data_IF_033761234915
#
_entry.id   IF_033761234915
#
_cell.length_a   1.000
_cell.length_b   1.000
_cell.length_c   1.000
_cell.angle_alpha   90.00
_cell.angle_beta   90.00
_cell.angle_gamma   90.00
#
_symmetry.space_group_name_H-M   'P 1'
#
loop_
_entity.id
_entity.type
_entity.pdbx_description
1 polymer ?
#
# COMPACT_ATOMS: atom_id res chain seq x y z
N UNK A 1 -18.46 28.25 -6.84
CA UNK A 1 -16.96 26.89 -7.28
C UNK A 1 -17.98 25.76 -7.62
N UNK A 2 -17.32 24.45 -8.64
CA UNK A 2 -17.61 23.66 -8.88
C UNK A 2 -17.73 22.76 -7.25
N UNK A 3 -18.31 22.00 -6.40
CA UNK A 3 -18.20 21.15 -5.75
C UNK A 3 -17.46 20.39 -5.51
N UNK A 4 -16.63 20.80 -4.41
CA UNK A 4 -15.20 20.19 -4.31
C UNK A 4 -15.78 18.43 -3.58
N UNK A 5 -15.24 17.45 -4.01
CA UNK A 5 -15.42 16.18 -3.21
C UNK A 5 -14.20 16.34 -1.99
N UNK A 6 -15.88 15.24 -1.25
CA UNK A 6 -14.95 14.94 0.01
C UNK A 6 -13.72 13.32 -0.49
N UNK A 7 -12.75 13.05 0.71
CA UNK A 7 -12.10 11.41 0.07
C UNK A 7 -12.30 11.03 0.95
N UNK A 8 -12.01 9.93 1.04
CA UNK A 8 -12.08 8.60 2.06
C UNK A 8 -10.82 8.01 1.42
N UNK A 9 -10.07 7.73 1.62
CA UNK A 9 -8.62 6.44 0.96
C UNK A 9 -8.61 5.88 2.19
N UNK A 10 -9.19 4.37 2.34
CA UNK A 10 -9.10 3.21 3.01
C UNK A 10 -8.15 2.34 2.44
N UNK A 11 -7.47 2.13 3.40
CA UNK A 11 -6.10 0.84 2.94
C UNK A 11 -6.06 0.10 4.29
N UNK A 12 -5.74 -1.64 3.21
CA UNK A 12 -5.08 -2.13 4.90
C UNK A 12 -3.43 -2.41 4.51
N UNK A 13 -2.67 -3.26 5.70
CA UNK A 13 -1.59 -3.52 5.64
C UNK A 13 -1.74 -4.98 5.18
N UNK A 14 -0.68 -4.85 4.23
CA UNK A 14 -0.09 -6.59 4.16
C UNK A 14 -1.84 -7.74 3.46
N UNK A 15 -2.23 -6.91 2.56
CA UNK A 15 -3.29 -7.43 2.05
C UNK A 15 -3.46 -7.49 0.18
N UNK A 16 -2.98 -9.06 -0.08
CA UNK A 16 -2.95 -8.93 -1.86
C UNK A 16 -3.65 -8.59 -2.67
N UNK A 17 -3.46 -8.71 -3.77
CA UNK A 17 -4.75 -8.31 -4.45
C UNK A 17 -5.67 -9.38 -4.66
N UNK A 18 -5.25 -11.10 -4.53
CA UNK A 18 -6.40 -12.01 -4.65
C UNK A 18 -6.88 -12.43 -3.42
N UNK A 19 -6.90 -11.51 -2.44
CA UNK A 19 -7.49 -11.66 -1.46
C UNK A 19 -8.70 -10.56 -1.36
N UNK A 20 -9.65 -10.71 -2.32
CA UNK A 20 -11.18 -9.93 -2.44
C UNK A 20 -11.91 -10.71 -3.37
N UNK A 21 -13.37 -10.72 -2.99
CA UNK A 21 -14.20 -11.33 -4.28
C UNK A 21 -14.48 -10.48 -5.66
N UNK A 22 -14.13 -9.51 -5.17
CA UNK A 22 -14.06 -8.31 -6.54
C UNK A 22 -12.78 -8.47 -7.93
N UNK A 23 -11.25 -9.28 -6.96
CA UNK A 23 -10.73 -9.86 -7.68
C UNK A 23 -10.84 -11.07 -7.94
N UNK A 24 -11.98 -12.01 -8.05
CA UNK A 24 -11.79 -13.00 -8.52
C UNK A 24 -11.85 -14.92 -7.59
N UNK A 25 -11.85 -14.10 -6.28
CA UNK A 25 -11.42 -14.84 -5.21
C UNK A 25 -12.61 -15.55 -4.80
N UNK A 26 -13.14 -17.06 -4.67
CA UNK A 26 -14.30 -17.53 -4.28
C UNK A 26 -14.33 -17.42 -2.90
N UNK A 27 -13.26 -17.72 -2.10
CA UNK A 27 -12.98 -18.32 -0.97
C UNK A 27 -13.56 -16.84 0.09
N UNK A 28 -12.11 -15.95 0.00
CA UNK A 28 -12.55 -15.10 0.71
C UNK A 28 -13.79 -14.47 0.77
N UNK A 29 -14.82 -14.01 2.14
CA UNK A 29 -16.21 -13.17 1.87
C UNK A 29 -15.78 -11.69 2.12
N UNK A 30 -15.63 -11.00 0.72
CA UNK A 30 -16.02 -9.24 0.73
C UNK A 30 -16.78 -8.78 0.53
N UNK A 31 -17.60 -8.75 0.59
CA UNK A 31 -19.36 -8.46 0.01
C UNK A 31 -19.69 -6.90 -0.44
N UNK A 32 -18.97 -5.99 0.82
CA UNK A 32 -19.29 -4.83 0.67
C UNK A 32 -18.43 -3.93 -0.12
N UNK A 33 -16.87 -4.59 0.07
CA UNK A 33 -15.63 -3.93 -1.16
C UNK A 33 -16.32 -4.75 -2.42
N UNK A 34 -16.66 -6.22 -2.64
CA UNK A 34 -17.47 -6.51 -3.87
C UNK A 34 -18.64 -5.39 -4.16
N UNK A 35 -19.21 -5.07 -3.28
CA UNK A 35 -20.49 -4.46 -4.06
C UNK A 35 -20.15 -2.78 -4.19
N UNK A 36 -19.09 -2.52 -3.13
CA UNK A 36 -18.59 -0.98 -4.13
C UNK A 36 -17.89 -0.76 -5.60
N UNK A 37 -17.53 -1.78 -5.39
CA UNK A 37 -16.58 -2.28 -6.96
C UNK A 37 -17.41 -2.46 -7.97
N UNK A 38 -18.60 -2.93 -7.74
CA UNK A 38 -20.19 -2.92 -8.67
C UNK A 38 -20.72 -1.25 -9.20
N UNK A 39 -20.52 -0.52 -7.68
CA UNK A 39 -21.17 0.31 -7.99
C UNK A 39 -20.07 1.82 -8.39
N UNK A 40 -18.78 0.70 -8.74
CA UNK A 40 -17.90 1.84 -8.81
C UNK A 40 -16.48 1.08 -10.13
N UNK A 41 -15.12 1.33 -10.18
CA UNK A 41 -14.29 0.62 -10.97
C UNK A 41 -12.93 0.07 -10.15
N UNK A 42 -13.17 -1.25 -10.61
CA UNK A 42 -11.61 -2.00 -10.28
C UNK A 42 -10.52 -1.64 -11.32
N UNK A 43 -8.93 -1.54 -10.78
CA UNK A 43 -7.87 -1.65 -11.20
C UNK A 43 -7.30 -3.00 -11.12
N UNK A 44 -6.87 -3.39 -12.18
CA UNK A 44 -6.84 -4.92 -12.60
C UNK A 44 -5.36 -5.04 -12.73
N UNK A 45 -4.38 -3.54 -12.79
CA UNK A 45 -3.00 -3.43 -12.73
C UNK A 45 -2.72 -2.42 -12.01
N UNK A 46 -2.73 -2.59 -10.78
CA UNK A 46 -2.45 -1.78 -9.29
C UNK A 46 -1.28 -2.58 -8.33
N UNK A 47 -0.55 -1.69 -8.67
CA UNK A 47 0.98 -1.76 -7.44
C UNK A 47 1.56 -1.25 -6.73
N UNK A 48 1.67 -1.53 -5.42
CA UNK A 48 2.96 -1.33 -4.53
C UNK A 48 4.02 -0.81 -5.15
N UNK A 49 4.51 0.26 -5.59
CA UNK A 49 5.66 0.27 -6.31
C UNK A 49 6.92 0.06 -5.31
N UNK A 50 7.28 0.33 -3.73
CA UNK A 50 7.65 -0.14 -2.61
C UNK A 50 7.02 -0.84 -2.14
N UNK A 51 6.51 -2.60 -1.89
CA UNK A 51 6.29 -3.16 -1.32
C UNK A 51 6.59 -3.05 0.24
N UNK A 52 6.16 -2.44 1.08
CA UNK A 52 6.74 -2.37 2.48
C UNK A 52 5.97 -1.08 2.72
N UNK A 53 5.92 -1.24 4.26
CA UNK A 53 4.78 -0.42 4.82
C UNK A 53 4.89 1.10 5.42
N UNK A 54 6.70 1.61 6.10
CA UNK A 54 6.84 3.08 5.76
C UNK A 54 6.90 3.70 3.98
N UNK A 55 7.96 2.78 3.45
CA UNK A 55 8.06 3.51 2.25
C UNK A 55 6.38 3.27 1.45
N UNK A 56 5.60 2.81 1.30
CA UNK A 56 4.41 3.10 0.80
C UNK A 56 3.42 4.25 1.53
N UNK A 57 3.70 4.17 2.68
CA UNK A 57 2.55 5.12 3.46
C UNK A 57 3.55 6.55 3.53
N UNK A 58 4.89 6.25 2.79
CA UNK A 58 5.80 7.73 2.53
C UNK A 58 5.05 8.32 0.76
N UNK A 59 5.46 7.45 -0.04
CA UNK A 59 4.61 7.66 -1.52
C UNK A 59 3.26 7.86 -0.97
N UNK A 60 2.48 7.47 -0.30
CA UNK A 60 1.21 7.93 -0.06
C UNK A 60 0.62 9.69 0.19
N UNK A 61 1.67 9.64 1.31
CA UNK A 61 1.93 11.14 1.98
C UNK A 61 2.22 12.22 0.91
N UNK A 62 3.51 11.59 0.11
CA UNK A 62 4.17 12.65 -0.73
C UNK A 62 4.20 13.08 -2.05
N UNK A 63 3.42 11.69 -2.98
CA UNK A 63 3.29 11.60 -4.68
C UNK A 63 4.81 11.17 -4.75
N UNK A 64 6.21 11.09 -3.77
CA UNK A 64 7.57 11.16 -3.90
C UNK A 64 8.00 9.93 -3.71
N UNK A 65 8.82 8.68 -4.27
CA UNK A 65 9.52 7.94 -3.99
C UNK A 65 10.82 8.03 -2.83
N UNK A 66 11.13 6.64 -2.14
CA UNK A 66 11.70 6.87 -1.05
C UNK A 66 13.21 7.75 -1.35
N UNK A 67 13.85 7.65 -2.39
CA UNK A 67 15.01 8.58 -2.55
C UNK A 67 14.55 10.41 -2.51
N UNK A 68 13.60 10.36 -2.83
CA UNK A 68 12.96 11.90 -2.47
C UNK A 68 12.03 12.17 -1.58
N UNK A 69 11.39 11.34 -0.92
CA UNK A 69 10.75 11.89 0.17
C UNK A 69 11.53 11.27 1.85
N UNK A 70 12.66 10.34 1.67
CA UNK A 70 13.44 10.19 2.77
C UNK A 70 13.25 8.45 3.48
N UNK A 71 12.25 8.11 2.99
CA UNK A 71 11.68 6.97 3.56
C UNK A 71 12.16 5.29 2.65
N UNK A 72 12.90 5.24 2.79
CA UNK A 72 14.07 3.68 2.32
C UNK A 72 13.47 2.82 3.17
N UNK A 73 12.82 2.67 4.37
CA UNK A 73 13.03 1.49 5.33
C UNK A 73 12.04 1.88 6.07
N UNK A 74 11.30 0.46 7.10
CA UNK A 74 10.43 1.00 8.29
C UNK A 74 11.45 2.14 9.37
N UNK A 75 12.19 2.35 9.42
CA UNK A 75 13.00 2.90 10.19
C UNK A 75 13.48 4.47 9.88
N UNK A 76 12.61 4.86 9.17
CA UNK A 76 12.77 6.33 8.18
C UNK A 76 11.91 7.06 8.01
N UNK A 77 11.33 8.21 8.93
CA UNK A 77 10.52 9.28 8.32
C UNK A 77 10.61 9.81 7.20
N UNK A 78 9.62 10.58 6.60
CA UNK A 78 9.17 11.40 5.58
C UNK A 78 10.37 12.76 6.06
N UNK A 79 10.98 13.61 4.98
CA UNK A 79 11.20 14.44 4.95
C UNK A 79 10.00 15.72 5.33
N UNK A 80 10.64 16.59 6.05
CA UNK A 80 9.67 17.82 6.50
C UNK A 80 9.06 19.03 6.10
N UNK A 81 10.17 19.12 4.84
CA UNK A 81 10.46 19.93 3.77
C UNK A 81 9.81 19.64 2.33
N UNK A 82 8.96 18.56 2.44
CA UNK A 82 8.45 18.67 1.12
C UNK A 82 7.03 18.70 0.69
N UNK A 83 6.27 19.14 0.09
CA UNK A 83 4.74 19.13 -0.25
C UNK A 83 4.49 18.06 0.12
N UNK A 84 3.28 17.57 0.74
CA UNK A 84 2.09 16.31 1.32
C UNK A 84 0.97 16.66 0.78
N UNK A 85 0.11 15.47 0.93
CA UNK A 85 -1.51 15.12 0.05
C UNK A 85 -1.78 16.12 1.27
N UNK A 86 -1.62 15.49 2.31
CA UNK A 86 -2.68 16.30 3.58
C UNK A 86 -2.62 17.93 3.24
N UNK A 87 -1.22 18.39 3.42
CA UNK A 87 -0.85 19.90 3.37
C UNK A 87 -1.34 20.30 2.36
N UNK A 88 -1.04 20.04 1.11
CA UNK A 88 -1.92 20.43 -0.33
C UNK A 88 -3.36 20.71 0.11
N UNK A 89 -3.93 19.34 0.45
CA UNK A 89 -5.45 19.52 0.43
C UNK A 89 -6.01 20.84 1.59
N UNK A 90 -5.02 20.94 2.88
CA UNK A 90 -5.38 21.93 3.55
C UNK A 90 -5.31 23.49 3.42
N UNK A 91 -4.48 23.15 2.88
CA UNK A 91 -3.99 24.67 1.85
C UNK A 91 -4.84 25.03 1.00
N UNK A 92 -6.11 24.18 0.75
CA UNK A 92 -6.66 24.50 -0.35
C UNK A 92 -8.28 24.21 0.05
N UNK A 93 -8.43 24.05 1.67
CA UNK A 93 -9.60 24.19 2.41
C UNK A 93 -9.87 23.21 3.00
N UNK A 94 -9.64 21.77 3.01
CA UNK A 94 -9.85 20.84 3.05
C UNK A 94 -9.89 21.01 4.80
N UNK A 95 -10.64 20.17 5.39
CA UNK A 95 -10.11 19.72 6.84
C UNK A 95 -9.88 18.03 6.53
N UNK A 96 -8.69 17.51 6.72
CA UNK A 96 -7.72 16.26 7.03
C UNK A 96 -7.50 15.73 8.07
N UNK A 97 -7.96 13.97 8.03
CA UNK A 97 -7.67 13.04 9.27
C UNK A 97 -6.73 12.17 8.73
N UNK A 98 -5.92 11.27 9.74
CA UNK A 98 -5.39 10.25 9.00
C UNK A 98 -6.21 9.30 10.90
N UNK A 99 -6.23 7.78 10.73
CA UNK A 99 -7.13 7.23 11.66
C UNK A 99 -6.15 6.01 11.25
N UNK A 100 -5.66 5.49 12.31
CA UNK A 100 -4.90 3.57 12.69
C UNK A 100 -3.63 3.89 12.15
N UNK A 101 -3.23 2.93 11.52
CA UNK A 101 -1.50 2.62 11.56
C UNK A 101 -0.89 4.08 10.87
N UNK A 102 -0.09 4.80 11.06
CA UNK A 102 0.82 5.96 10.88
C UNK A 102 2.04 5.35 10.30
N UNK A 103 3.01 4.79 10.87
CA UNK A 103 4.46 4.39 10.65
C UNK A 103 5.56 5.20 10.08
N UNK A 104 5.03 6.36 10.07
CA UNK A 104 5.56 7.16 9.56
C UNK A 104 6.72 8.13 10.83
N UNK A 105 6.34 8.10 12.05
CA UNK A 105 7.07 8.55 13.53
C UNK A 105 6.89 7.64 13.80
N UNK A 106 6.91 8.51 15.38
CA UNK A 106 6.64 7.73 16.55
C UNK A 106 5.94 9.19 17.62
N UNK A 107 4.58 8.14 18.31
CA UNK A 107 4.15 10.05 19.27
C UNK A 107 4.59 10.28 20.39
N UNK A 108 4.10 11.16 21.01
CA UNK A 108 3.29 12.38 20.47
C UNK A 108 3.56 13.19 19.05
N UNK A 109 2.95 13.21 18.37
CA UNK A 109 2.49 13.95 17.31
C UNK A 109 2.19 15.38 16.87
N UNK A 110 3.53 16.26 17.72
CA UNK A 110 3.20 17.71 17.30
C UNK A 110 2.92 18.13 15.55
N UNK A 111 2.51 19.01 15.39
CA UNK A 111 1.89 19.65 14.25
C UNK A 111 3.35 19.27 13.12
N UNK A 112 4.43 19.81 13.82
CA UNK A 112 5.86 19.78 12.77
C UNK A 112 5.68 18.27 12.44
N UNK A 113 5.42 17.18 13.05
CA UNK A 113 5.27 15.47 12.72
C UNK A 113 3.95 15.14 11.85
N UNK A 114 2.90 16.06 11.97
CA UNK A 114 1.55 15.30 11.19
C UNK A 114 1.78 16.23 10.03
N UNK A 115 3.01 16.60 9.49
CA UNK A 115 2.93 16.83 7.69
C UNK A 115 0.94 16.83 7.37
N UNK A 116 0.87 18.51 7.75
CA UNK A 116 -0.39 18.76 7.26
C UNK A 116 -2.31 18.29 7.56
N UNK A 117 -1.77 17.07 9.00
CA UNK A 117 -2.80 16.46 8.85
C UNK A 117 -3.41 17.25 10.34
N UNK A 118 -4.62 17.59 10.42
CA UNK A 118 -5.13 18.25 11.22
C UNK A 118 -5.69 17.61 12.72
N UNK A 119 -6.08 16.27 12.31
CA UNK A 119 -6.84 14.92 12.91
C UNK A 119 -5.49 13.78 12.81
N UNK A 120 -4.68 13.51 13.61
CA UNK A 120 -4.23 12.06 13.53
C UNK A 120 -4.49 11.42 14.62
N UNK A 121 -4.95 10.42 14.45
CA UNK A 121 -5.28 9.22 15.35
C UNK A 121 -4.37 8.14 15.16
N UNK A 122 -2.83 8.34 15.47
CA UNK A 122 -2.13 7.17 15.18
C UNK A 122 -1.93 6.03 16.59
N UNK A 123 -2.11 4.86 15.70
CA UNK A 123 -1.93 3.49 16.79
C UNK A 123 -0.65 3.64 17.10
N UNK A 124 -0.64 3.42 18.57
CA UNK A 124 0.45 3.23 19.06
C UNK A 124 0.88 1.64 19.05
N UNK A 125 2.42 1.63 18.99
CA UNK A 125 2.95 0.27 18.71
C UNK A 125 2.83 -0.52 19.25
N UNK A 126 2.31 -1.61 19.03
CA UNK A 126 3.00 -3.39 20.12
C UNK A 126 2.11 -4.57 19.29
N UNK A 127 2.55 -5.67 19.46
CA UNK A 127 1.62 -6.47 18.89
C UNK A 127 0.16 -7.08 18.94
N UNK A 128 -0.31 -7.66 18.18
CA UNK A 128 -1.74 -7.42 18.27
C UNK A 128 -3.13 -7.39 17.79
N UNK A 129 -4.14 -6.46 17.54
CA UNK A 129 -5.01 -5.90 17.44
C UNK A 129 -6.53 -5.80 18.34
N UNK A 130 -6.28 -5.80 19.75
CA UNK A 130 -6.92 -5.65 20.22
C UNK A 130 -6.62 -4.71 21.60
N UNK A 131 -7.69 -4.43 22.18
CA UNK A 131 -7.20 -3.21 23.48
C UNK A 131 -6.06 -2.05 23.05
N UNK A 132 -6.28 -1.60 21.92
CA UNK A 132 -5.22 -0.98 21.52
C UNK A 132 -4.88 0.43 21.58
N UNK A 133 -3.91 1.33 21.97
CA UNK A 133 -3.65 2.83 22.32
C UNK A 133 -3.64 3.47 21.19
N UNK A 134 -3.74 4.78 21.11
CA UNK A 134 -3.69 5.99 20.09
C UNK A 134 -3.05 7.08 20.09
N UNK A 135 -2.36 7.80 19.78
CA UNK A 135 -2.02 9.30 20.11
C UNK A 135 -2.89 9.84 18.95
N UNK A 136 -3.93 10.66 19.82
CA UNK A 136 -4.52 12.04 18.81
C UNK A 136 -3.64 12.98 19.21
N UNK A 137 -3.54 13.53 18.04
CA UNK A 137 -2.40 14.71 17.75
C UNK A 137 -1.28 14.27 18.89
N UNK A 138 -1.16 15.37 19.46
CA UNK A 138 0.38 15.59 21.00
C UNK A 138 -0.38 14.79 22.02
N UNK A 139 -1.70 14.06 22.07
CA UNK A 139 -2.41 14.04 23.57
C UNK A 139 -2.54 12.19 23.27
N UNK A 140 -2.04 11.22 24.35
CA UNK A 140 -2.02 10.11 24.66
C UNK A 140 -0.98 9.51 24.91
N UNK A 141 -0.68 8.50 24.53
CA UNK A 141 -1.18 7.03 23.95
C UNK A 141 -3.22 6.85 25.19
N UNK A 142 -3.91 7.18 24.33
CA UNK A 142 -5.18 7.17 25.30
C UNK A 142 -5.51 5.48 24.59
N UNK A 143 -5.95 3.98 25.59
CA UNK A 143 -6.44 3.08 25.46
C UNK A 143 -7.56 2.44 24.94
N UNK A 144 -8.22 2.39 24.07
CA UNK A 144 -9.89 1.66 23.48
C UNK A 144 -9.85 0.18 23.74
N UNK A 145 -10.56 -0.34 23.65
CA UNK A 145 -11.47 -1.83 23.93
C UNK A 145 -11.92 -1.93 22.68
N UNK A 146 -11.56 -3.31 22.66
CA UNK A 146 -12.40 -3.92 21.24
C UNK A 146 -11.20 -4.18 20.26
N UNK A 147 -11.56 -4.29 19.41
CA UNK A 147 -10.83 -4.36 17.69
C UNK A 147 -10.30 -3.49 17.24
N UNK A 148 -8.92 -3.30 16.91
CA UNK A 148 -8.41 -1.99 16.16
C UNK A 148 -9.53 -1.45 15.00
N UNK A 149 -9.17 -2.18 14.22
CA UNK A 149 -9.96 -1.55 12.76
C UNK A 149 -11.51 -1.16 13.40
N UNK A 150 -12.56 -1.76 14.38
CA UNK A 150 -13.68 -1.25 14.59
C UNK A 150 -13.47 0.06 15.40
N UNK A 151 -12.55 0.20 16.00
CA UNK A 151 -11.61 1.57 16.76
C UNK A 151 -11.70 2.67 15.82
N UNK A 152 -10.74 2.32 14.84
CA UNK A 152 -10.40 3.33 13.98
C UNK A 152 -11.69 3.98 12.77
N UNK A 153 -12.53 2.89 12.76
CA UNK A 153 -13.89 2.86 12.19
C UNK A 153 -14.77 4.00 12.65
N UNK A 154 -14.85 3.69 13.96
CA UNK A 154 -15.73 4.53 15.02
C UNK A 154 -14.62 5.76 15.01
N UNK A 155 -13.31 6.50 14.84
CA UNK A 155 -13.12 7.33 15.17
C UNK A 155 -12.79 8.15 13.50
N UNK A 156 -13.04 7.84 12.31
CA UNK A 156 -13.11 8.24 11.64
C UNK A 156 -14.71 8.55 11.09
N UNK A 157 -15.80 8.10 11.69
CA UNK A 157 -17.39 8.22 11.66
C UNK A 157 -17.24 9.57 12.33
N UNK A 158 -16.67 9.62 13.57
CA UNK A 158 -16.68 10.48 14.32
C UNK A 158 -15.84 11.80 13.81
N UNK A 159 -14.80 11.74 13.00
CA UNK A 159 -14.38 12.87 12.87
C UNK A 159 -15.38 13.61 11.82
N UNK A 160 -15.65 12.53 10.93
CA UNK A 160 -17.29 13.20 9.76
C UNK A 160 -18.00 13.85 10.08
N UNK A 161 -18.40 13.09 11.26
CA UNK A 161 -19.26 13.70 12.24
C UNK A 161 -19.44 15.32 12.22
N UNK A 162 -18.01 15.35 13.50
CA UNK A 162 -17.53 16.34 13.96
C UNK A 162 -17.07 17.78 12.82
N UNK A 163 -16.68 17.19 11.62
CA UNK A 163 -16.68 18.41 10.38
C UNK A 163 -17.62 18.53 9.88
N UNK A 164 -18.78 17.93 9.57
CA UNK A 164 -20.36 18.19 9.43
C UNK A 164 -20.90 19.20 9.96
N UNK A 165 -20.74 19.09 11.63
CA UNK A 165 -21.15 19.92 12.61
C UNK A 165 -20.65 21.46 12.05
N UNK A 166 -19.57 21.39 11.91
CA UNK A 166 -18.63 22.48 12.06
C UNK A 166 -18.45 23.14 11.54
N UNK A 167 -18.27 22.53 10.00
CA UNK A 167 -17.70 22.84 8.26
C UNK A 167 -18.54 22.59 7.51
N UNK A 168 -19.93 22.58 7.32
CA UNK A 168 -20.83 21.75 6.71
C UNK A 168 -20.76 21.56 4.99
N UNK A 169 -20.06 22.99 4.82
CA UNK A 169 -19.81 23.64 3.09
C UNK A 169 -18.29 23.12 2.73
N UNK A 170 -17.94 23.01 3.63
CA UNK A 170 -15.86 22.21 3.53
C UNK A 170 -16.39 21.06 3.58
N UNK A 171 -15.04 21.03 2.24
CA UNK A 171 -14.65 19.34 1.87
C UNK A 171 -14.24 18.85 3.09
N UNK A 172 -13.51 17.81 3.04
CA UNK A 172 -12.88 16.60 3.81
C UNK A 172 -11.94 15.46 3.93
N UNK A 173 -10.57 15.32 3.74
CA UNK A 173 -10.34 14.59 3.35
C UNK A 173 -9.83 13.17 4.42
N UNK A 174 -9.95 12.27 4.51
CA UNK A 174 -9.89 11.17 5.58
C UNK A 174 -8.83 10.07 5.18
N UNK A 175 -7.93 9.56 5.47
CA UNK A 175 -6.77 8.46 5.12
C UNK A 175 -7.13 7.68 6.62
N UNK A 176 -7.07 6.32 6.14
CA UNK A 176 -8.06 5.06 7.10
C UNK A 176 -7.09 4.21 6.96
N UNK A 177 -6.21 3.87 7.95
CA UNK A 177 -5.21 2.93 7.74
C UNK A 177 -5.37 1.60 8.91
N UNK A 178 -6.07 0.96 8.56
CA UNK A 178 -5.89 -0.46 9.13
C UNK A 178 -4.87 -1.68 9.28
N UNK A 179 -4.39 -1.97 10.18
CA UNK A 179 -3.29 -3.18 10.46
C UNK A 179 -3.76 -4.32 9.63
N UNK A 180 -4.76 -5.15 10.19
CA UNK A 180 -4.70 -6.08 9.42
C UNK A 180 -4.90 -5.80 8.23
N UNK A 181 -4.85 -6.84 7.04
CA UNK A 181 -4.25 -8.66 7.85
C UNK A 181 -2.91 -8.57 8.14
N UNK A 182 -2.34 -7.89 8.25
CA UNK A 182 -1.03 -7.93 8.31
C UNK A 182 -0.96 -8.73 10.06
N UNK A 183 -0.09 -9.97 10.22
CA UNK A 183 0.58 -10.86 11.14
C UNK A 183 0.69 -10.19 12.37
N UNK A 184 0.29 -10.72 13.64
CA UNK A 184 0.50 -12.13 13.76
C UNK A 184 -1.08 -12.53 13.43
N UNK A 185 -1.45 -14.27 13.48
CA UNK A 185 -2.47 -14.48 13.38
C UNK A 185 -2.68 -16.02 14.59
N UNK A 186 -3.99 -15.84 14.47
CA UNK A 186 -4.92 -15.35 14.35
C UNK A 186 -5.34 -13.87 15.35
N UNK A 187 -5.76 -13.00 14.79
CA UNK A 187 -6.25 -11.68 15.23
C UNK A 187 -7.30 -10.68 14.91
N UNK A 188 -8.71 -11.09 15.11
CA UNK A 188 -10.02 -11.04 14.29
C UNK A 188 -10.93 -11.75 15.59
N UNK A 189 -11.71 -10.76 15.21
CA UNK A 189 -13.33 -11.23 16.00
C UNK A 189 -13.74 -12.64 15.76
N UNK A 190 -14.00 -13.49 16.72
CA UNK A 190 -14.17 -14.84 16.64
C UNK A 190 -15.85 -14.70 15.66
N UNK A 191 -16.40 -13.70 15.20
CA UNK A 191 -17.47 -14.02 14.58
C UNK A 191 -16.79 -14.27 12.95
N UNK A 192 -15.75 -14.04 12.71
CA UNK A 192 -15.00 -13.58 11.14
C UNK A 192 -14.18 -15.29 10.89
N UNK A 193 -14.01 -16.01 12.50
CA UNK A 193 -13.72 -17.38 12.32
C UNK A 193 -14.41 -18.24 11.30
N UNK A 194 -14.88 -18.41 9.99
CA UNK A 194 -15.75 -19.08 9.17
C UNK A 194 -15.63 -19.91 8.59
N UNK A 195 -14.27 -19.95 8.12
CA UNK A 195 -13.29 -20.94 7.32
C UNK A 195 -12.69 -21.94 7.68
N UNK A 196 -12.86 -22.96 7.00
CA UNK A 196 -12.18 -24.50 7.03
C UNK A 196 -10.91 -24.42 6.59
N UNK A 197 -9.41 -24.86 7.27
CA UNK A 197 -8.35 -25.17 6.71
C UNK A 197 -8.62 -25.90 5.64
N UNK A 198 -9.23 -26.90 5.38
CA UNK A 198 -9.52 -28.01 4.61
C UNK A 198 -9.84 -27.61 3.11
N UNK A 199 -10.39 -26.24 3.28
CA UNK A 199 -11.51 -25.85 2.12
C UNK A 199 -10.72 -24.91 1.03
N UNK A 200 -9.58 -24.41 2.15
CA UNK A 200 -8.60 -23.46 1.62
C UNK A 200 -7.22 -23.89 0.22
N UNK A 201 -7.68 -23.65 -1.02
CA UNK A 201 -7.17 -23.42 -2.19
C UNK A 201 -5.88 -22.75 -1.73
N UNK A 202 -4.79 -23.84 -2.19
CA UNK A 202 -3.13 -23.29 -2.07
C UNK A 202 -2.74 -23.01 -3.55
N UNK A 203 -1.85 -21.80 -4.08
CA UNK A 203 -1.44 -21.86 -5.08
C UNK A 203 -0.26 -22.81 -5.22
N UNK A 204 -0.08 -23.41 -7.02
CA UNK A 204 0.88 -23.95 -6.51
C UNK A 204 2.50 -24.11 -6.90
N UNK A 205 2.54 -22.81 -6.36
CA UNK A 205 3.59 -21.92 -5.89
C UNK A 205 4.17 -22.48 -4.12
N UNK A 206 3.56 -22.77 -3.47
CA UNK A 206 3.15 -22.98 -2.18
C UNK A 206 3.91 -24.34 -2.38
N UNK A 207 5.16 -24.59 -1.32
CA UNK A 207 5.80 -26.05 -1.23
C UNK A 207 5.22 -26.38 -0.64
N UNK A 208 5.17 -28.04 -0.87
CA UNK A 208 3.88 -28.85 -0.59
C UNK A 208 4.17 -29.54 1.15
N UNK A 209 5.74 -29.11 1.62
CA UNK A 209 6.02 -29.30 2.75
C UNK A 209 5.63 -27.93 3.91
N UNK A 210 5.04 -26.98 3.52
CA UNK A 210 4.46 -25.80 4.07
C UNK A 210 2.90 -25.69 3.35
N UNK A 211 2.01 -26.58 2.60
CA UNK A 211 0.93 -26.82 2.80
C UNK A 211 -0.32 -26.90 4.29
N UNK A 212 0.39 -27.62 5.26
CA UNK A 212 -0.95 -27.61 6.16
C UNK A 212 -0.84 -26.56 6.76
N UNK A 213 0.75 -25.68 6.87
CA UNK A 213 0.54 -24.17 7.37
C UNK A 213 0.20 -23.25 6.90
N UNK A 214 0.60 -23.31 5.35
CA UNK A 214 -0.14 -22.28 4.71
C UNK A 214 -1.51 -22.48 4.15
N UNK A 215 -2.59 -23.56 4.19
CA UNK A 215 -4.03 -23.44 4.77
C UNK A 215 -4.31 -22.64 6.11
N UNK A 216 -3.84 -22.77 7.42
CA UNK A 216 -4.35 -22.78 8.74
C UNK A 216 -4.11 -20.84 8.38
N UNK A 217 -3.08 -20.90 8.20
CA UNK A 217 -2.02 -19.03 8.19
C UNK A 217 -3.31 -18.70 6.97
N UNK A 218 -3.72 -19.18 5.40
CA UNK A 218 -4.74 -18.51 4.53
C UNK A 218 -6.05 -18.15 5.60
N UNK A 219 -6.49 -19.36 6.01
CA UNK A 219 -7.60 -19.24 6.74
C UNK A 219 -8.20 -18.17 7.99
N UNK A 220 -6.92 -18.02 8.72
CA UNK A 220 -7.30 -16.44 9.77
C UNK A 220 -6.76 -15.54 8.83
N UNK A 221 -5.88 -15.65 8.09
CA UNK A 221 -5.99 -14.15 7.13
C UNK A 221 -6.82 -13.23 6.16
N UNK A 222 -7.97 -14.69 5.78
CA UNK A 222 -9.27 -14.39 5.06
C UNK A 222 -10.35 -13.81 6.25
N UNK A 223 -10.18 -14.57 7.53
CA UNK A 223 -10.80 -14.01 8.62
C UNK A 223 -10.43 -12.53 8.62
N UNK A 224 -9.30 -12.36 8.79
CA UNK A 224 -9.00 -10.54 9.13
C UNK A 224 -9.47 -10.09 7.77
N UNK A 225 -9.64 -10.47 6.44
CA UNK A 225 -9.93 -9.68 5.27
C UNK A 225 -11.77 -9.41 5.30
N UNK A 226 -12.54 -10.63 5.76
CA UNK A 226 -13.53 -10.69 6.06
C UNK A 226 -14.14 -9.50 6.83
N UNK A 227 -13.16 -9.65 8.15
CA UNK A 227 -13.57 -8.60 9.30
C UNK A 227 -13.27 -6.95 9.00
N UNK A 228 -12.75 -6.92 7.85
CA UNK A 228 -11.91 -5.75 7.31
C UNK A 228 -13.06 -4.88 6.43
N UNK A 229 -13.73 -6.44 5.90
CA UNK A 229 -15.10 -6.27 4.86
C UNK A 229 -16.24 -5.34 5.74
N UNK A 230 -16.69 -5.72 7.05
CA UNK A 230 -17.36 -5.74 7.35
C UNK A 230 -17.41 -3.93 8.04
N UNK A 231 -16.08 -3.62 8.21
CA UNK A 231 -16.06 -2.58 8.99
C UNK A 231 -16.10 -1.41 7.56
N UNK A 232 -15.36 -1.99 6.30
CA UNK A 232 -16.15 -0.89 5.04
C UNK A 232 -16.93 -0.68 4.53
N UNK A 233 -18.31 -2.15 4.94
CA UNK A 233 -19.39 -1.55 4.85
C UNK A 233 -20.55 -0.87 5.89
N UNK A 234 -19.88 -0.97 7.01
CA UNK A 234 -20.00 0.38 8.21
C UNK A 234 -19.87 1.79 8.00
N UNK A 235 -18.35 2.07 7.70
CA UNK A 235 -18.22 3.04 6.92
C UNK A 235 -18.89 3.59 5.76
N UNK A 236 -18.97 3.01 4.32
CA UNK A 236 -19.84 3.31 3.52
C UNK A 236 -21.14 3.68 4.01
N UNK A 237 -22.10 2.62 4.59
CA UNK A 237 -23.27 2.90 5.22
C UNK A 237 -23.56 4.26 5.94
N UNK A 238 -22.23 4.34 6.55
CA UNK A 238 -22.31 5.96 7.58
C UNK A 238 -22.26 7.16 6.77
N UNK A 239 -21.62 7.10 5.39
CA UNK A 239 -21.80 7.99 4.38
C UNK A 239 -22.91 8.01 3.46
N UNK A 240 -23.73 7.07 3.32
CA UNK A 240 -25.23 7.05 2.79
C UNK A 240 -26.02 7.94 3.73
N UNK A 241 -26.04 7.56 5.09
CA UNK A 241 -26.82 7.77 6.41
C UNK A 241 -26.68 9.40 6.48
N UNK A 242 -25.57 9.65 6.51
CA UNK A 242 -25.11 11.28 6.51
C UNK A 242 -25.39 11.84 5.08
N UNK A 243 -25.85 11.45 3.91
CA UNK A 243 -26.20 11.88 3.00
C UNK A 243 -25.18 12.89 2.32
N UNK A 244 -23.71 12.32 2.09
CA UNK A 244 -22.49 12.60 1.68
C UNK A 244 -21.73 11.87 0.81
N UNK A 245 -22.51 10.49 0.60
CA UNK A 245 -21.75 9.84 -0.26
C UNK A 245 -21.73 10.04 -1.89
N UNK A 246 -22.99 11.01 -2.16
CA UNK A 246 -22.87 11.56 -3.69
C UNK A 246 -21.48 12.04 -4.16
N UNK A 247 -21.31 13.29 -3.10
CA UNK A 247 -19.83 13.89 -2.65
C UNK A 247 -18.67 13.33 -2.37
N UNK A 248 -18.55 12.31 -2.40
CA UNK A 248 -17.46 11.65 -1.94
C UNK A 248 -16.87 10.58 -2.69
N UNK A 249 -15.32 10.91 -2.84
CA UNK A 249 -14.43 9.64 -3.46
C UNK A 249 -13.88 8.95 -2.17
N UNK A 250 -14.54 7.09 -2.80
CA UNK A 250 -14.18 6.69 -1.95
C UNK A 250 -12.94 5.41 -2.40
N UNK A 251 -11.77 5.15 -2.08
CA UNK A 251 -10.83 4.02 -2.63
C UNK A 251 -10.40 3.34 -1.34
N UNK A 252 -10.32 1.98 -1.62
CA UNK A 252 -9.81 1.22 -1.06
C UNK A 252 -8.68 0.35 -1.98
N UNK A 253 -7.30 0.54 -1.20
CA UNK A 253 -6.29 -0.51 -1.42
C UNK A 253 -5.17 -0.82 -0.63
N UNK A 254 -4.24 -1.38 -0.54
CA UNK A 254 -3.50 -2.30 0.40
C UNK A 254 -1.74 -1.71 0.10
N UNK A 255 -1.54 -1.68 1.47
CA UNK A 255 -0.03 -0.76 1.41
C UNK A 255 0.87 -2.14 0.48
N UNK A 256 0.89 -2.99 0.28
CA UNK A 256 1.40 -4.53 -0.33
C UNK A 256 0.65 -6.01 0.08
N UNK A 257 1.25 -6.55 -0.43
CA UNK A 257 0.86 -8.23 -0.05
C UNK A 257 1.73 -9.09 0.65
N UNK A 258 1.29 -10.03 0.60
CA UNK A 258 2.02 -11.09 2.00
C UNK A 258 2.18 -12.56 0.83
N UNK A 259 3.38 -12.92 0.83
CA UNK A 259 3.57 -14.45 0.31
C UNK A 259 2.61 -15.99 0.70
N UNK A 260 2.36 -15.56 1.88
CA UNK A 260 1.64 -16.56 2.10
C UNK A 260 1.91 -17.77 2.09
N UNK A 261 3.51 -17.94 2.61
CA UNK A 261 4.10 -19.52 2.23
C UNK A 261 4.45 -19.99 0.61
N UNK A 262 4.24 -18.82 -0.52
CA UNK A 262 4.03 -18.78 -1.96
C UNK A 262 5.49 -18.95 -2.28
N UNK A 263 6.36 -19.48 -2.95
CA UNK A 263 7.68 -19.65 -2.82
C UNK A 263 8.94 -19.80 -1.98
N UNK A 264 7.91 -20.67 -1.01
CA UNK A 264 8.37 -21.12 0.45
C UNK A 264 9.20 -19.86 1.50
N UNK A 265 8.60 -18.75 1.11
CA UNK A 265 8.46 -17.38 1.95
C UNK A 265 7.57 -17.99 2.99
N UNK A 266 8.17 -17.56 4.30
CA UNK A 266 7.34 -17.29 5.61
C UNK A 266 7.26 -16.08 6.64
N UNK A 267 6.97 -15.88 7.54
CA UNK A 267 6.63 -14.35 7.98
C UNK A 267 8.45 -14.34 8.86
N UNK A 268 8.77 -12.80 9.27
CA UNK A 268 9.97 -12.33 9.85
C UNK A 268 10.87 -13.15 11.03
N UNK A 269 9.37 -13.64 11.80
CA UNK A 269 9.85 -14.29 13.15
C UNK A 269 10.06 -15.70 13.20
N UNK A 270 9.79 -16.38 11.69
CA UNK A 270 9.77 -17.70 11.42
C UNK A 270 11.59 -18.38 11.91
N UNK A 271 11.85 -18.10 12.87
CA UNK A 271 13.11 -18.77 13.30
C UNK A 271 13.77 -19.95 12.70
N UNK A 272 12.78 -21.02 12.69
CA UNK A 272 13.04 -22.39 12.14
C UNK A 272 13.15 -22.36 10.77
N UNK A 273 12.82 -21.35 9.91
CA UNK A 273 13.14 -20.97 8.41
C UNK A 273 15.22 -20.85 8.07
N UNK A 274 15.46 -20.84 7.27
CA UNK A 274 16.36 -19.79 6.75
C UNK A 274 15.94 -18.68 6.82
N UNK A 275 17.11 -18.02 7.02
CA UNK A 275 17.21 -16.47 7.34
C UNK A 275 16.96 -15.54 5.67
N UNK A 276 17.23 -16.57 4.50
CA UNK A 276 17.14 -16.08 3.12
C UNK A 276 15.01 -16.52 2.87
N UNK A 277 14.37 -16.99 3.70
CA UNK A 277 13.01 -17.14 3.23
C UNK A 277 12.12 -16.64 4.36
N UNK A 278 12.38 -16.09 5.19
CA UNK A 278 11.69 -14.68 6.16
C UNK A 278 11.43 -13.73 5.48
N UNK A 279 11.29 -13.59 4.57
CA UNK A 279 10.17 -12.63 3.57
C UNK A 279 9.13 -12.86 3.35
N UNK A 280 8.23 -12.08 4.01
CA UNK A 280 6.22 -12.11 3.95
C UNK A 280 6.49 -10.61 2.81
N UNK A 281 6.87 -9.94 2.17
CA UNK A 281 6.93 -8.93 1.22
C UNK A 281 8.19 -8.69 0.99
N UNK A 282 8.13 -6.94 0.22
CA UNK A 282 9.44 -6.63 -0.21
C UNK A 282 10.19 -7.19 -1.67
N UNK A 283 9.54 -8.35 -1.88
CA UNK A 283 9.91 -9.00 -2.95
C UNK A 283 9.29 -8.33 -4.55
N UNK A 284 9.88 -8.70 -5.86
CA UNK A 284 8.96 -8.39 -7.03
C UNK A 284 7.98 -9.76 -7.36
N UNK A 285 7.87 -10.13 -6.57
CA UNK A 285 6.82 -11.58 -6.88
C UNK A 285 5.09 -10.36 -6.94
N UNK A 286 4.60 -10.81 -7.41
CA UNK A 286 2.76 -10.69 -7.05
C UNK A 286 2.27 -10.85 -6.30
N UNK A 287 2.89 -11.71 -5.28
CA UNK A 287 2.15 -12.14 -3.72
C UNK A 287 2.14 -10.75 -2.65
N UNK A 288 3.63 -10.15 -3.26
CA UNK A 288 4.16 -9.25 -2.84
C UNK A 288 4.03 -7.74 -2.86
N UNK A 289 3.78 -7.52 -4.30
CA UNK A 289 3.49 -6.12 -4.92
C UNK A 289 2.28 -5.97 -5.33
N UNK A 290 1.54 -6.86 -6.10
CA UNK A 290 0.37 -6.76 -6.59
C UNK A 290 -0.61 -6.80 -5.42
N UNK A 291 -1.51 -5.49 -5.14
CA UNK A 291 -2.55 -4.86 -4.74
C UNK A 291 -4.05 -4.83 -4.91
N UNK A 292 -5.09 -4.85 -4.00
CA UNK A 292 -6.13 -4.54 -4.51
C UNK A 292 -6.27 -3.00 -4.94
N UNK A 293 -7.32 -2.53 -5.57
CA UNK A 293 -7.64 -1.05 -5.87
C UNK A 293 -8.93 -1.10 -6.23
N UNK A 294 -9.73 -0.28 -5.87
CA UNK A 294 -10.86 -0.19 -6.06
C UNK A 294 -11.55 1.30 -5.77
N UNK A 295 -12.44 1.51 -6.66
CA UNK A 295 -13.04 3.55 -6.01
C UNK A 295 -14.16 3.63 -6.54
N UNK A 296 -14.79 4.23 -5.74
CA UNK A 296 -16.25 4.53 -5.86
C UNK A 296 -16.66 5.89 -6.25
N UNK A 297 -17.27 6.78 -7.33
CA UNK A 297 -17.21 8.29 -6.79
C UNK A 297 -18.55 8.18 -7.66
N UNK A 298 -19.57 8.08 -7.18
CA UNK A 298 -21.33 8.51 -7.53
C UNK A 298 -21.18 9.47 -8.63
N UNK A 299 -22.08 9.06 -9.86
CA UNK A 299 -22.35 10.20 -10.36
C UNK A 299 -20.77 10.50 -11.34
N UNK A 300 -19.61 10.22 -11.00
CA UNK A 300 -18.53 10.61 -11.65
C UNK A 300 -17.58 9.27 -12.40
N UNK A 301 -17.68 8.38 -11.00
CA UNK A 301 -16.99 6.78 -11.86
C UNK A 301 -17.98 5.81 -12.25
N UNK A 302 -17.98 5.68 -13.76
CA UNK A 302 -18.27 4.72 -14.73
C UNK A 302 -18.91 2.73 -13.46
N UNK A 303 -20.09 2.69 -12.70
CA UNK A 303 -20.46 1.56 -12.27
C UNK A 303 -20.00 0.73 -13.26
N UNK A 304 -19.57 -0.46 -12.17
CA UNK A 304 -19.16 -2.19 -12.71
C UNK A 304 -17.93 -1.76 -13.81
N UNK A 305 -17.58 -1.00 -13.51
CA UNK A 305 -15.98 -0.75 -14.75
C UNK A 305 -14.74 -1.31 -14.19
N UNK A 306 -14.38 -2.32 -15.15
CA UNK A 306 -12.72 -2.82 -14.91
C UNK A 306 -11.76 -2.23 -15.86
N UNK A 307 -10.47 -1.47 -15.27
CA UNK A 307 -9.51 -0.91 -15.76
C UNK A 307 -8.34 -1.68 -15.69
N UNK A 308 -7.72 -2.01 -17.26
CA UNK A 308 -5.99 -2.67 -17.34
C UNK A 308 -5.20 -1.34 -17.22
N UNK A 309 -5.53 -0.72 -17.37
CA UNK A 309 -4.32 0.80 -17.06
C UNK A 309 -3.32 0.81 -16.23
N UNK A 310 -2.47 0.55 -16.42
CA UNK A 310 -1.26 0.01 -15.14
C UNK A 310 -1.19 1.59 -14.18
N UNK A 311 -1.31 1.03 -13.29
CA UNK A 311 -1.66 1.92 -11.69
C UNK A 311 -0.87 1.73 -10.76
N UNK A 312 0.04 2.70 -9.76
CA UNK A 312 0.63 2.34 -8.47
C UNK A 312 0.33 2.92 -7.53
N UNK A 313 1.02 3.03 -6.25
CA UNK A 313 0.95 3.93 -5.06
C UNK A 313 1.32 5.29 -5.63
N UNK A 314 2.22 5.41 -6.44
CA UNK A 314 3.17 6.77 -7.01
C UNK A 314 1.98 7.79 -7.40
N UNK A 315 0.64 7.29 -8.40
CA UNK A 315 -0.08 7.72 -8.87
C UNK A 315 -1.69 8.45 -7.99
N UNK A 316 -1.26 7.84 -6.81
CA UNK A 316 -2.46 8.00 -6.31
C UNK A 316 -2.38 9.50 -5.88
N UNK A 317 -1.62 10.56 -4.68
CA UNK A 317 -1.35 11.58 -4.69
C UNK A 317 -2.03 12.35 -5.93
N UNK A 318 -0.94 12.30 -7.22
CA UNK A 318 -1.40 13.21 -8.36
C UNK A 318 -2.54 13.23 -8.70
N UNK A 319 -3.23 11.82 -8.31
CA UNK A 319 -4.82 12.16 -9.23
C UNK A 319 -5.89 12.01 -8.47
N UNK A 320 -5.84 12.21 -6.97
CA UNK A 320 -6.58 12.36 -5.60
C UNK A 320 -6.07 14.08 -5.89
N UNK A 321 -5.65 15.05 -5.96
CA UNK A 321 -5.26 16.74 -6.16
C UNK A 321 -5.92 16.78 -7.65
N UNK A 322 -5.49 16.60 -8.64
CA UNK A 322 -6.39 15.92 -10.40
C UNK A 322 -7.59 16.19 -9.97
N UNK A 323 -8.62 14.97 -9.05
CA UNK A 323 -9.83 14.85 -8.87
C UNK A 323 -10.52 15.88 -8.41
N UNK A 324 -9.75 16.29 -7.42
CA UNK A 324 -10.29 17.92 -6.14
C UNK A 324 -10.31 19.04 -7.08
N UNK A 325 -9.17 19.30 -8.29
CA UNK A 325 -9.18 19.99 -8.83
C UNK A 325 -8.21 21.43 -7.92
N UNK A 326 -6.96 20.43 -7.14
CA UNK A 326 -6.33 20.66 -6.60
C UNK A 326 -4.99 20.93 -7.64
N UNK A 327 -3.79 22.20 -7.31
CA UNK A 327 -2.77 22.39 -8.12
C UNK A 327 -1.53 20.64 -8.10
N UNK A 328 -1.17 20.40 -8.94
CA UNK A 328 -0.31 19.49 -8.77
C UNK A 328 0.68 20.10 -9.15
N UNK A 329 2.22 19.75 -8.02
CA UNK A 329 3.60 20.37 -7.78
C UNK A 329 3.97 19.33 -9.15
N UNK A 330 5.21 20.18 -9.76
CA UNK A 330 6.22 19.19 -10.45
C UNK A 330 7.44 18.41 -10.05
N UNK A 331 7.20 18.40 -8.76
CA UNK A 331 8.25 17.73 -7.87
C UNK A 331 7.48 16.28 -7.63
N UNK A 332 6.28 16.21 -8.16
CA UNK A 332 5.56 14.66 -7.96
C UNK A 332 6.20 13.63 -9.46
N UNK A 333 6.01 12.08 -8.98
CA UNK A 333 6.76 11.61 -9.57
C UNK A 333 5.98 10.41 -10.01
N UNK A 334 4.06 10.48 -9.68
CA UNK A 334 3.55 9.78 -10.67
C UNK A 334 2.77 10.79 -11.29
N UNK A 335 2.26 10.16 -12.36
CA UNK A 335 0.71 10.47 -13.12
C UNK A 335 -0.54 10.80 -12.34
N UNK A 336 -1.31 11.98 -12.72
CA UNK A 336 -2.60 12.33 -12.62
C UNK A 336 -3.13 11.34 -13.74
N UNK A 337 -3.92 10.33 -12.96
CA UNK A 337 -5.12 9.26 -13.53
C UNK A 337 -6.79 9.71 -13.56
N UNK A 338 -6.86 10.59 -12.82
CA UNK A 338 -7.70 10.41 -12.16
C UNK A 338 -9.01 11.37 -13.28
N UNK A 339 -8.70 11.69 -14.62
CA UNK A 339 -9.28 11.20 -15.78
C UNK A 339 -10.15 9.97 -16.19
N UNK A 340 -9.31 8.52 -15.84
CA UNK A 340 -9.90 7.32 -15.70
C UNK A 340 -10.78 7.26 -14.79
N UNK A 341 -10.77 7.63 -13.82
CA UNK A 341 -11.65 7.72 -12.31
C UNK A 341 -13.17 8.32 -12.79
N UNK A 342 -13.05 9.23 -13.50
CA UNK A 342 -14.37 10.02 -14.06
C UNK A 342 -14.85 9.08 -15.00
N UNK A 343 -14.27 8.14 -15.82
CA UNK A 343 -14.70 7.69 -16.95
C UNK A 343 -14.66 8.58 -18.26
N UNK A 344 -13.68 9.97 -18.26
CA UNK A 344 -12.78 10.79 -19.11
C UNK A 344 -12.50 9.85 -20.08
N UNK A 345 -11.50 9.15 -19.95
CA UNK A 345 -10.27 8.41 -20.28
C UNK A 345 -10.79 6.93 -20.45
N UNK A 346 -10.55 6.31 -21.33
CA UNK A 346 -10.83 4.84 -21.70
C UNK A 346 -9.84 3.93 -20.43
N UNK A 347 -10.80 2.78 -20.18
CA UNK A 347 -10.23 1.95 -18.97
C UNK A 347 -8.90 0.90 -19.81
N UNK A 348 -9.14 0.99 -21.06
CA UNK A 348 -8.05 0.13 -21.69
C UNK A 348 -7.11 0.46 -22.19
N UNK A 349 -6.04 0.38 -22.03
CA UNK A 349 -4.80 1.79 -22.75
C UNK A 349 -4.96 3.01 -22.68
N UNK A 350 -5.15 3.72 -21.89
CA UNK A 350 -5.53 5.05 -22.10
C UNK A 350 -4.39 5.80 -22.59
N UNK A 351 -4.75 7.16 -23.20
CA UNK A 351 -3.27 8.09 -23.39
C UNK A 351 -2.73 8.25 -22.55
N UNK A 352 -1.56 8.17 -22.08
CA UNK A 352 -0.80 8.75 -21.05
C UNK A 352 -0.78 7.73 -20.18
N UNK A 353 -1.15 6.47 -19.97
CA UNK A 353 -0.94 5.58 -19.35
C UNK A 353 0.72 5.19 -19.17
N UNK A 354 1.02 4.47 -17.92
CA UNK A 354 2.03 3.80 -17.95
C UNK A 354 2.12 2.41 -18.27
N UNK A 355 3.41 2.40 -19.28
CA UNK A 355 3.51 1.27 -19.90
C UNK A 355 3.69 -0.01 -19.18
N UNK A 356 4.10 0.10 -17.66
CA UNK A 356 4.69 -0.86 -16.49
C UNK A 356 4.45 -0.20 -15.30
N UNK A 357 4.33 -1.15 -14.05
CA UNK A 357 4.73 0.00 -12.67
C UNK A 357 6.20 -0.23 -12.68
N UNK A 358 6.67 0.57 -12.16
CA UNK A 358 7.68 0.71 -11.48
C UNK A 358 8.04 0.21 -9.58
N UNK A 359 8.85 -1.04 -9.78
CA UNK A 359 9.17 -1.60 -8.44
C UNK A 359 10.43 -1.42 -7.40
N UNK A 360 10.36 -1.43 -6.58
CA UNK A 360 11.48 -1.10 -5.91
C UNK A 360 11.75 -1.71 -5.01
N UNK A 361 12.81 -1.75 -3.87
CA UNK A 361 13.37 -1.92 -2.66
C UNK A 361 14.33 -1.41 -2.98
N UNK A 362 14.91 -1.06 -1.09
CA UNK A 362 15.44 0.38 -1.57
C UNK A 362 17.05 -0.13 0.02
N UNK A 363 16.20 -0.79 0.56
CA UNK A 363 17.02 -1.41 2.27
C UNK A 363 16.63 -3.43 1.88
N UNK A 364 17.73 -3.36 3.01
CA UNK A 364 17.58 -5.09 3.26
C UNK A 364 16.80 -5.29 4.85
N UNK A 365 15.69 -4.38 5.26
CA UNK A 365 15.25 -4.57 6.61
C UNK A 365 16.34 -4.37 7.54
N UNK A 366 16.10 -3.32 8.50
CA UNK A 366 16.72 -2.78 9.73
C UNK A 366 16.71 -3.61 10.78
N UNK A 367 18.15 -4.13 11.74
CA UNK A 367 19.56 -3.63 11.59
C UNK A 367 20.48 -4.22 10.23
N UNK A 368 19.74 -5.43 10.03
CA UNK A 368 20.63 -5.80 8.65
C UNK A 368 20.07 -7.21 8.56
N UNK A 369 18.75 -7.29 7.75
CA UNK A 369 18.01 -8.71 7.60
C UNK A 369 18.57 -9.02 5.52
N UNK A 370 19.97 -8.58 5.75
CA UNK A 370 20.84 -9.17 4.52
C UNK A 370 20.01 -10.39 3.45
N UNK A 371 19.30 -11.49 4.23
CA UNK A 371 18.72 -12.43 4.02
C UNK A 371 17.76 -12.27 3.11
N UNK A 372 16.80 -11.03 3.62
CA UNK A 372 15.15 -11.39 2.63
C UNK A 372 14.78 -10.81 2.06
N UNK A 373 15.26 -9.98 0.90
CA UNK A 373 14.90 -9.24 0.23
C UNK A 373 15.75 -8.51 -0.74
N UNK A 374 17.20 -8.22 -0.25
CA UNK A 374 17.71 -7.26 -1.13
C UNK A 374 17.43 -6.37 -2.29
N UNK A 375 18.83 -5.36 -2.35
CA UNK A 375 18.19 -3.92 -2.86
C UNK A 375 18.29 -4.02 -4.45
N UNK A 376 16.84 -3.92 -4.93
CA UNK A 376 16.64 -4.13 -6.03
C UNK A 376 15.94 -2.97 -6.79
N UNK A 377 15.73 -2.83 -7.98
CA UNK A 377 14.47 -2.23 -9.06
C UNK A 377 14.07 -3.11 -9.66
N UNK A 378 12.90 -2.70 -10.35
CA UNK A 378 12.02 -3.55 -11.44
C UNK A 378 11.02 -2.82 -12.34
N UNK A 379 10.43 -3.69 -13.23
CA UNK A 379 9.47 -3.25 -14.08
C UNK A 379 8.27 -5.26 -14.18
N UNK A 380 7.07 -4.43 -14.17
CA UNK A 380 6.16 -5.16 -14.37
C UNK A 380 4.88 -4.40 -15.24
N UNK A 381 5.06 -5.42 -16.56
CA UNK A 381 4.46 -5.49 -17.65
C UNK A 381 2.83 -6.04 -17.41
N UNK A 382 2.21 -6.18 -18.80
CA UNK A 382 1.00 -7.42 -18.72
C UNK A 382 1.69 -8.24 -18.67
N UNK A 383 2.87 -8.88 -19.75
CA UNK A 383 3.75 -9.98 -19.95
C UNK A 383 4.65 -10.46 -18.83
N UNK A 384 5.63 -9.55 -18.26
CA UNK A 384 6.56 -9.64 -17.89
C UNK A 384 6.59 -9.24 -16.46
N UNK A 385 7.56 -10.27 -15.56
CA UNK A 385 8.00 -9.38 -14.43
C UNK A 385 9.78 -9.49 -14.46
N UNK A 386 9.88 -8.25 -14.06
CA UNK A 386 11.70 -8.03 -13.88
C UNK A 386 11.90 -7.35 -12.84
N UNK A 387 13.06 -7.60 -12.20
CA UNK A 387 13.74 -7.14 -11.46
C UNK A 387 15.43 -7.56 -11.37
N UNK A 388 16.36 -6.39 -10.89
CA UNK A 388 17.50 -6.14 -11.32
C UNK A 388 17.94 -5.96 -10.07
N UNK A 389 19.04 -6.54 -8.94
CA UNK A 389 19.76 -6.46 -7.60
C UNK A 389 20.46 -5.87 -8.06
N UNK A 390 20.75 -4.87 -6.73
CA UNK A 390 22.36 -3.95 -7.06
C UNK A 390 23.01 -4.66 -6.76
N UNK A 391 24.61 -4.31 -7.46
CA UNK A 391 25.74 -5.00 -7.46
C UNK A 391 25.41 -6.46 -7.60
N UNK A 392 24.68 -7.37 -9.01
CA UNK A 392 24.56 -8.62 -9.07
C UNK A 392 24.23 -9.04 -7.89
N UNK A 393 23.67 -9.02 -6.47
CA UNK A 393 23.79 -9.69 -5.36
C UNK A 393 22.95 -10.60 -5.57
N UNK A 394 21.61 -10.85 -6.43
CA UNK A 394 21.07 -11.91 -6.50
C UNK A 394 21.03 -12.52 -7.70
N UNK A 395 21.74 -12.24 -8.96
CA UNK A 395 21.43 -12.16 -9.98
C UNK A 395 19.81 -11.10 -10.84
N UNK A 396 19.42 -11.15 -11.85
CA UNK A 396 18.22 -10.61 -12.55
C UNK A 396 17.19 -11.79 -12.23
N UNK A 397 16.11 -11.79 -11.51
CA UNK A 397 14.92 -12.25 -12.40
C UNK A 397 14.16 -12.07 -13.49
N UNK A 398 13.63 -12.57 -14.48
CA UNK A 398 12.70 -12.67 -15.12
C UNK A 398 11.25 -13.82 -15.48
N UNK A 399 10.28 -13.26 -15.31
CA UNK A 399 8.77 -14.15 -15.52
C UNK A 399 8.60 -14.01 -16.15
N UNK A 400 7.86 -15.02 -17.26
CA UNK A 400 6.95 -14.59 -18.21
C UNK A 400 5.51 -15.40 -17.78
N UNK A 401 4.91 -13.87 -17.14
CA UNK A 401 3.65 -14.14 -16.40
C UNK A 401 2.19 -14.98 -17.46
N UNK A 402 2.53 -14.76 -18.88
CA UNK A 402 1.34 -15.55 -19.58
C UNK A 402 1.66 -17.02 -19.40
N UNK A 403 3.30 -17.68 -20.26
CA UNK A 403 3.09 -18.96 -19.47
C UNK A 403 3.16 -19.66 -17.73
N UNK A 404 3.98 -18.95 -17.46
CA UNK A 404 4.15 -19.05 -15.67
C UNK A 404 3.75 -17.55 -14.76
N UNK A 405 2.23 -17.89 -14.98
CA UNK A 405 1.40 -16.91 -13.83
C UNK A 405 1.89 -17.29 -12.60
N UNK A 406 2.58 -17.91 -11.85
CA UNK A 406 2.85 -18.53 -10.26
C UNK A 406 4.36 -18.03 -10.52
N UNK A 407 5.50 -17.64 -11.94
CA UNK A 407 6.34 -17.04 -11.28
C UNK A 407 7.62 -18.38 -10.80
N UNK A 408 7.59 -19.03 -11.36
CA UNK A 408 8.49 -20.62 -10.85
C UNK A 408 9.58 -20.65 -11.74
N UNK A 409 9.73 -20.14 -12.91
CA UNK A 409 11.16 -20.06 -13.82
C UNK A 409 11.22 -19.30 -14.18
N UNK A 410 12.44 -18.69 -13.38
CA UNK A 410 13.35 -17.42 -13.84
C UNK A 410 13.80 -17.72 -15.36
N UNK A 411 14.11 -16.98 -16.56
CA UNK A 411 13.80 -17.13 -17.69
C UNK A 411 16.00 -16.32 -17.64
N UNK A 412 15.57 -15.36 -16.75
CA UNK A 412 17.14 -13.83 -16.88
C UNK A 412 18.33 -15.16 -16.92
N UNK A 413 19.03 -14.26 -18.16
CA UNK A 413 20.60 -15.01 -18.45
C UNK A 413 20.05 -16.54 -19.42
N UNK A 414 19.16 -16.81 -19.59
CA UNK A 414 19.17 -18.08 -20.62
C UNK A 414 18.83 -17.58 -21.72
N UNK A 415 19.04 -18.56 -22.81
CA UNK A 415 18.65 -18.33 -24.01
C UNK A 415 17.46 -17.93 -24.87
N UNK A 416 16.41 -18.57 -24.32
CA UNK A 416 15.12 -18.51 -24.10
C UNK A 416 14.35 -16.38 -23.68
N UNK A 417 15.41 -16.93 -22.69
CA UNK A 417 14.78 -15.28 -21.83
C UNK A 417 15.39 -13.85 -22.32
N UNK A 418 16.23 -13.71 -23.54
CA UNK A 418 17.15 -13.07 -23.85
C UNK A 418 16.90 -11.62 -24.37
N UNK A 419 15.92 -11.86 -25.08
CA UNK A 419 15.07 -10.59 -25.96
C UNK A 419 14.25 -10.23 -24.83
N UNK A 420 13.61 -10.86 -23.92
CA UNK A 420 12.72 -10.32 -23.36
C UNK A 420 13.48 -9.50 -21.82
N UNK A 421 14.31 -10.13 -21.77
CA UNK A 421 15.42 -9.04 -20.65
C UNK A 421 16.09 -8.09 -20.98
N UNK A 422 16.43 -8.11 -22.43
CA UNK A 422 16.95 -6.76 -23.10
C UNK A 422 15.82 -5.47 -22.65
N UNK A 423 14.82 -6.35 -23.28
CA UNK A 423 13.16 -5.41 -23.49
C UNK A 423 12.59 -3.99 -21.98
N UNK A 424 12.72 -5.46 -21.15
CA UNK A 424 12.74 -4.97 -19.66
C UNK A 424 13.92 -4.12 -19.32
N UNK A 425 15.08 -4.21 -19.11
CA UNK A 425 16.16 -3.61 -18.68
C UNK A 425 16.43 -2.44 -19.83
N UNK A 426 15.73 -2.53 -20.49
CA UNK A 426 15.29 -1.20 -21.36
C UNK A 426 14.47 -0.10 -20.77
N UNK A 427 13.18 -0.75 -20.97
CA UNK A 427 11.89 -0.35 -19.88
C UNK A 427 12.46 0.14 -18.57
N UNK A 428 13.14 -0.52 -17.70
CA UNK A 428 13.53 -0.53 -15.83
C UNK A 428 14.74 0.69 -16.24
N UNK A 429 15.79 0.62 -17.35
CA UNK A 429 16.36 2.40 -17.33
C UNK A 429 15.58 3.51 -18.03
N UNK A 430 14.47 3.49 -18.48
CA UNK A 430 13.71 4.39 -18.55
C UNK A 430 12.88 5.08 -17.31
N UNK A 431 12.66 4.42 -16.61
CA UNK A 431 12.02 4.86 -15.71
C UNK A 431 13.19 5.16 -14.45
N UNK A 432 14.28 4.67 -14.43
CA UNK A 432 15.30 5.25 -13.26
C UNK A 432 15.62 6.74 -14.20
N UNK A 433 15.89 6.91 -15.14
CA UNK A 433 16.07 8.31 -15.97
C UNK A 433 15.11 9.05 -15.39
N UNK A 434 13.84 8.69 -15.95
CA UNK A 434 12.59 9.60 -15.78
C UNK A 434 12.49 10.12 -14.62
N UNK A 435 12.98 9.44 -13.24
CA UNK A 435 12.20 9.50 -12.10
C UNK A 435 13.97 10.01 -11.47
N UNK A 436 14.65 10.19 -11.79
CA UNK A 436 15.96 10.65 -10.90
C UNK A 436 16.39 9.76 -10.10
N UNK A 437 16.01 8.41 -10.45
CA UNK A 437 16.39 7.00 -9.22
C UNK A 437 18.08 7.41 -9.02
N UNK A 438 18.63 7.20 -7.80
CA UNK A 438 20.11 7.04 -7.93
C UNK A 438 20.44 5.72 -7.69
N UNK A 439 19.60 4.67 -8.62
CA UNK A 439 20.34 3.50 -8.06
C UNK A 439 21.47 2.58 -8.58
N UNK A 440 21.94 3.57 -9.77
CA UNK A 440 23.05 3.38 -10.16
C UNK A 440 23.97 3.86 -9.95
N UNK A 441 23.83 5.29 -9.38
CA UNK A 441 25.58 6.20 -9.21
C UNK A 441 25.50 6.89 -7.92
N UNK A 442 24.23 6.33 -6.76
CA UNK A 442 23.99 7.47 -5.92
C UNK A 442 25.12 6.70 -4.81
N UNK A 443 25.48 7.91 -3.90
CA UNK A 443 26.62 7.53 -2.99
C UNK A 443 25.85 6.79 -2.20
N UNK A 444 26.43 5.43 -1.74
CA UNK A 444 26.08 4.39 -0.96
C UNK A 444 26.56 5.27 0.80
N UNK A 445 25.89 4.78 1.94
CA UNK A 445 26.30 5.48 3.46
C UNK A 445 26.90 3.68 3.81
N UNK A 446 27.27 3.80 5.00
CA UNK A 446 28.36 2.70 5.80
C UNK A 446 27.58 1.25 5.98
N UNK A 447 26.13 1.61 5.30
CA UNK A 447 25.54 0.09 5.26
C UNK A 447 25.02 -0.25 4.08
N UNK A 448 25.58 0.59 3.06
CA UNK A 448 25.37 0.04 1.65
C UNK A 448 24.13 0.59 0.78
N UNK A 449 23.31 0.83 1.69
CA UNK A 449 22.06 1.57 1.26
C UNK A 449 22.45 2.95 0.19
N UNK A 450 21.29 3.41 -0.27
CA UNK A 450 22.26 4.68 -1.33
C UNK A 450 21.55 5.94 -0.02
N UNK A 451 22.30 6.63 0.05
CA UNK A 451 22.48 8.04 0.97
C UNK A 451 22.01 9.23 -0.10
N UNK A 452 20.34 9.21 0.91
CA UNK A 452 19.59 10.25 0.47
C UNK A 452 19.38 11.74 1.20
N UNK A 453 20.35 10.92 2.63
CA UNK A 453 19.95 12.02 3.70
C UNK A 453 18.81 11.64 4.57
N UNK A 454 18.26 10.10 5.05
CA UNK A 454 17.53 9.70 4.99
C UNK A 454 17.63 10.02 7.15
N UNK A 455 16.51 10.48 7.44
CA UNK A 455 16.33 10.86 8.87
C UNK A 455 15.47 9.34 9.55
N UNK A 456 15.78 9.10 10.92
CA UNK A 456 15.38 7.98 11.78
C UNK A 456 14.32 8.87 12.21
N UNK A 457 13.14 7.63 12.04
CA UNK A 457 12.05 7.64 12.88
C UNK A 457 11.84 8.19 14.12
N UNK A 458 13.10 7.02 14.83
CA UNK A 458 13.45 6.65 16.50
C UNK A 458 15.23 7.55 16.51
N UNK A 459 14.98 8.59 16.67
CA UNK A 459 16.67 8.86 16.72
C UNK A 459 17.17 8.49 17.63
N UNK A 460 16.44 8.06 19.13
CA UNK A 460 17.21 7.94 20.13
C UNK A 460 17.49 6.19 20.17
N UNK A 461 16.81 5.69 19.76
CA UNK A 461 17.03 4.16 19.68
C UNK A 461 17.44 3.95 18.72
N UNK A 462 18.05 4.77 17.79
CA UNK A 462 19.18 4.52 16.76
C UNK A 462 20.31 5.65 16.88
N UNK A 463 20.65 5.80 17.92
CA UNK A 463 21.67 7.16 18.15
C UNK A 463 23.33 6.46 18.10
N UNK A 464 23.64 5.38 18.61
CA UNK A 464 24.54 4.65 18.16
C UNK A 464 24.89 4.50 16.76
N UNK A 465 23.97 4.70 15.43
CA UNK A 465 23.99 4.11 14.04
C UNK A 465 23.78 5.87 13.68
N UNK A 466 24.40 6.29 13.17
CA UNK A 466 24.62 7.94 12.72
C UNK A 466 23.76 7.98 11.14
N UNK A 467 22.25 9.22 11.37
CA UNK A 467 22.53 9.23 9.78
C UNK A 467 23.27 8.82 8.86
N UNK A 468 23.01 8.65 7.37
CA UNK A 468 23.95 8.84 6.55
C UNK A 468 24.28 9.78 6.15
#
# INVERSE_FOLDING_TARGET
>A
MADRPNIVLVFSDQQRHSALGANGNTVVRTPNIDAMAADGMVCDNYFSNHPLCSPFRAILLTGQFGWRNGVIDNEYRPRRDIPTLPGMLSDSGYATAHVGTFHLGRGPYPEADRYGIDYLAALHDGPGFFDRSYFENEEGPTKFEGWAPTVETDLSIGFIERHLEKRPDDPFALFLSWRPPHWPYPSYPADYSTYDPADMDLPGNVPEQMADFARRELTDYYGCCTGLDAEMGRLLTSLDEMGIADNTIVVYTSDHGDHLSSHGYGKPYDRWMHHSMRASKSTPYEESCHVPFVIRWPGHTPEGTRSDAFQSSIDLVPSLLGACGVGIPDCMQGRDVSSLWKGEASPKDPAGAHESAYLMNMANGWPNRYGWVGRWRGVRTERYTYARWFDHERGPWLFDRQADPLEMKNLAGTDEGREAQEEMEGRLHRWIEATGDPFEYGKRGPRGFVDVGQEWADPEKWKEWGTC
#
